data_IF_221281239592
#
_entry.id   IF_221281239592
#
_cell.length_a   1.000
_cell.length_b   1.000
_cell.length_c   1.000
_cell.angle_alpha   90.00
_cell.angle_beta   90.00
_cell.angle_gamma   90.00
#
_symmetry.space_group_name_H-M   'P 1'
#
loop_
_entity.id
_entity.type
_entity.pdbx_description
1 polymer ?
#
# COMPACT_ATOMS: atom_id res chain seq x y z
N UNK A 1 -15.95 8.97 10.60
CA UNK A 1 -16.53 7.49 9.77
C UNK A 1 -16.89 8.16 8.87
N UNK A 2 -17.03 7.79 7.41
CA UNK A 2 -17.58 8.05 6.06
C UNK A 2 -17.06 7.00 5.11
N UNK A 3 -17.71 7.00 4.34
CA UNK A 3 -17.50 6.50 3.07
C UNK A 3 -18.78 5.61 2.42
N UNK A 4 -18.88 4.71 1.29
CA UNK A 4 -20.16 3.97 0.67
C UNK A 4 -20.51 3.19 1.60
N UNK A 5 -21.57 2.96 2.22
CA UNK A 5 -22.50 2.15 2.67
C UNK A 5 -23.02 1.48 2.36
N UNK A 6 -23.66 1.84 1.09
CA UNK A 6 -24.63 1.15 0.08
C UNK A 6 -26.10 0.90 0.81
N UNK A 7 -26.38 1.83 2.24
CA UNK A 7 -27.37 1.43 2.68
C UNK A 7 -28.32 2.93 2.44
N UNK A 8 -29.76 2.65 2.37
CA UNK A 8 -30.71 3.76 1.93
C UNK A 8 -31.36 3.71 3.37
N UNK A 9 -31.77 5.37 4.04
CA UNK A 9 -33.18 5.45 4.98
C UNK A 9 -33.68 6.65 4.73
N UNK A 10 -34.99 6.55 5.07
CA UNK A 10 -35.99 7.18 5.21
C UNK A 10 -35.28 9.21 5.64
N UNK A 11 -34.34 8.74 6.48
CA UNK A 11 -33.61 9.80 7.51
C UNK A 11 -32.34 10.77 6.33
N UNK A 12 -31.85 10.35 5.10
CA UNK A 12 -30.69 10.45 4.55
C UNK A 12 -31.05 10.55 3.19
N UNK A 13 -32.11 9.52 2.29
CA UNK A 13 -32.27 9.32 1.48
C UNK A 13 -33.71 9.56 1.21
N UNK A 14 -34.81 10.37 1.07
CA UNK A 14 -36.03 11.56 1.16
C UNK A 14 -36.69 10.37 -0.06
N UNK A 15 -37.83 9.38 0.37
CA UNK A 15 -38.32 8.95 -0.85
C UNK A 15 -38.35 7.37 -0.63
N UNK A 16 -36.88 6.86 -0.30
CA UNK A 16 -36.27 5.47 -0.92
C UNK A 16 -37.23 4.63 0.14
N UNK A 17 -37.67 3.46 0.13
CA UNK A 17 -38.21 2.72 0.95
C UNK A 17 -36.94 1.52 1.45
N UNK A 18 -36.29 2.09 1.80
CA UNK A 18 -34.58 1.22 2.20
C UNK A 18 -35.59 0.48 3.61
N UNK A 19 -34.19 -0.44 3.86
CA UNK A 19 -34.06 -1.06 5.34
C UNK A 19 -34.03 -0.49 6.61
N UNK A 20 -34.86 -0.15 7.10
CA UNK A 20 -35.07 0.48 8.16
C UNK A 20 -33.75 0.17 9.24
N UNK A 21 -33.86 -1.44 9.58
CA UNK A 21 -33.59 -2.08 11.05
C UNK A 21 -31.43 -1.51 10.58
N UNK A 22 -31.00 -2.22 9.49
CA UNK A 22 -29.46 -1.68 9.04
C UNK A 22 -28.89 -0.61 9.53
N UNK A 23 -29.96 0.44 8.90
CA UNK A 23 -30.05 1.97 8.85
C UNK A 23 -29.71 2.62 10.40
N UNK A 24 -30.69 2.06 11.17
CA UNK A 24 -31.12 2.18 12.50
C UNK A 24 -29.96 1.52 13.35
N UNK A 25 -29.29 0.57 13.19
CA UNK A 25 -28.62 -0.11 13.58
C UNK A 25 -26.76 0.54 13.56
N UNK A 26 -26.74 1.16 12.30
CA UNK A 26 -25.88 2.44 11.96
C UNK A 26 -25.84 3.29 12.51
N UNK A 27 -26.54 4.34 12.74
CA UNK A 27 -27.13 5.38 13.79
C UNK A 27 -27.09 5.02 15.05
N UNK A 28 -27.33 4.15 15.65
CA UNK A 28 -27.15 3.47 16.91
C UNK A 28 -25.23 3.67 17.44
N UNK A 29 -24.72 2.83 16.54
CA UNK A 29 -23.31 2.40 16.93
C UNK A 29 -22.73 3.88 16.39
N UNK A 30 -22.88 4.84 15.32
CA UNK A 30 -22.51 5.91 15.64
C UNK A 30 -23.04 6.77 16.63
N UNK A 31 -23.62 6.83 16.74
CA UNK A 31 -24.19 7.38 18.50
C UNK A 31 -23.40 6.96 19.58
N UNK A 32 -23.13 5.42 19.63
CA UNK A 32 -22.85 5.18 20.87
C UNK A 32 -20.94 5.34 20.82
N UNK A 33 -20.29 5.47 19.38
CA UNK A 33 -19.24 6.14 19.08
C UNK A 33 -19.01 7.86 19.41
N UNK A 34 -20.19 8.65 20.20
CA UNK A 34 -20.15 10.02 19.94
C UNK A 34 -20.06 10.52 18.93
N UNK A 35 -20.55 9.97 17.84
CA UNK A 35 -20.46 11.02 16.41
C UNK A 35 -21.84 11.27 15.96
N UNK A 36 -22.09 11.97 15.54
CA UNK A 36 -23.49 12.30 14.33
C UNK A 36 -23.38 12.29 12.83
N UNK A 37 -24.56 12.07 12.06
CA UNK A 37 -24.02 12.26 11.19
C UNK A 37 -24.06 13.78 10.39
N UNK A 38 -22.74 13.89 9.69
CA UNK A 38 -22.91 15.34 9.23
C UNK A 38 -24.12 16.00 8.67
N UNK A 39 -24.45 17.04 8.56
CA UNK A 39 -25.21 18.10 7.74
C UNK A 39 -24.61 17.80 6.45
N UNK A 40 -25.27 17.78 5.21
CA UNK A 40 -24.94 18.22 4.05
C UNK A 40 -25.23 19.34 3.60
N UNK A 41 -24.21 20.72 3.41
CA UNK A 41 -24.52 21.86 2.97
C UNK A 41 -25.55 22.27 1.51
N UNK A 42 -25.35 21.01 0.76
CA UNK A 42 -26.22 21.12 -0.44
C UNK A 42 -26.72 19.88 -0.27
N UNK A 43 -28.22 19.76 0.18
CA UNK A 43 -29.23 18.62 -0.16
C UNK A 43 -28.96 18.00 -1.59
N UNK A 44 -28.35 17.00 -1.93
CA UNK A 44 -28.94 15.95 -2.97
C UNK A 44 -28.04 14.81 -2.94
N UNK A 45 -28.66 14.01 -3.99
CA UNK A 45 -27.86 12.20 -3.86
C UNK A 45 -26.75 12.30 -4.04
N UNK A 46 -26.02 11.89 -3.01
CA UNK A 46 -24.72 11.35 -3.37
C UNK A 46 -24.02 10.22 -4.45
N UNK A 47 -25.20 9.61 -4.86
CA UNK A 47 -25.17 8.82 -5.97
C UNK A 47 -26.09 9.26 -7.35
N UNK A 48 -25.46 8.93 -8.44
CA UNK A 48 -25.62 8.86 -9.53
C UNK A 48 -25.95 7.88 -10.56
N UNK A 49 -26.96 7.33 -10.86
CA UNK A 49 -26.37 6.01 -11.98
C UNK A 49 -26.44 6.29 -13.04
N UNK A 50 -25.48 6.08 -13.65
CA UNK A 50 -24.91 6.05 -15.43
C UNK A 50 -26.35 5.66 -15.77
N UNK A 51 -27.19 4.55 -15.87
CA UNK A 51 -28.24 3.60 -16.19
C UNK A 51 -29.57 4.44 -16.56
N UNK A 52 -30.01 4.60 -18.04
CA UNK A 52 -31.67 5.12 -17.49
C UNK A 52 -32.42 4.54 -16.85
N UNK A 53 -33.23 5.17 -16.22
CA UNK A 53 -34.33 4.60 -15.07
C UNK A 53 -34.32 4.33 -13.94
N UNK A 54 -33.07 4.06 -13.94
CA UNK A 54 -32.65 4.48 -12.04
C UNK A 54 -32.91 5.57 -11.44
N UNK A 55 -33.21 6.12 -10.27
CA UNK A 55 -33.13 6.57 -8.81
C UNK A 55 -31.71 6.86 -9.08
N UNK A 56 -31.29 8.34 -8.71
CA UNK A 56 -29.72 8.86 -7.65
C UNK A 56 -30.80 8.76 -6.35
N UNK A 57 -29.74 8.35 -5.89
CA UNK A 57 -29.54 8.02 -4.34
C UNK A 57 -28.59 8.76 -3.08
N UNK A 58 -28.54 8.75 -2.01
CA UNK A 58 -27.82 8.48 -1.04
C UNK A 58 -27.38 7.56 0.13
N UNK A 59 -26.20 7.23 -0.43
CA UNK A 59 -25.22 6.16 -0.22
C UNK A 59 -24.31 6.55 0.64
N UNK A 60 -23.26 7.30 0.71
CA UNK A 60 -22.49 8.12 0.95
C UNK A 60 -22.47 8.71 1.93
N UNK A 61 -22.20 8.49 3.29
CA UNK A 61 -22.46 9.28 4.46
C UNK A 61 -21.01 9.50 5.29
N UNK A 62 -20.79 10.57 5.63
CA UNK A 62 -20.16 11.06 6.97
C UNK A 62 -20.79 10.90 8.31
N UNK A 63 -20.16 10.70 9.44
CA UNK A 63 -20.20 10.46 10.77
C UNK A 63 -19.01 11.66 11.62
N UNK A 64 -19.44 12.17 11.81
CA UNK A 64 -18.26 13.54 12.67
C UNK A 64 -18.61 13.69 14.11
N UNK A 65 -18.00 14.37 15.29
CA UNK A 65 -18.26 15.15 15.88
C UNK A 65 -19.06 16.21 15.73
N UNK A 66 -20.00 16.67 16.71
CA UNK A 66 -21.13 17.70 16.42
C UNK A 66 -20.37 19.32 16.11
N UNK A 67 -20.98 19.85 15.24
CA UNK A 67 -20.58 20.90 14.89
C UNK A 67 -19.90 21.12 13.34
N UNK A 68 -19.52 19.88 12.82
CA UNK A 68 -19.10 19.65 11.24
C UNK A 68 -19.82 19.61 10.27
N UNK A 69 -19.39 20.46 9.02
CA UNK A 69 -20.18 20.26 7.86
C UNK A 69 -19.51 19.50 6.85
N UNK A 70 -20.39 19.26 5.86
CA UNK A 70 -19.46 18.37 4.63
C UNK A 70 -20.17 19.88 3.13
N UNK A 71 -19.12 19.54 1.95
CA UNK A 71 -18.95 20.14 0.70
C UNK A 71 -19.21 19.29 -0.07
N UNK A 72 -19.59 18.95 -1.13
CA UNK A 72 -19.73 18.02 -2.01
C UNK A 72 -19.50 18.75 -3.60
N UNK A 73 -18.63 17.90 -3.96
CA UNK A 73 -18.18 18.25 -5.42
C UNK A 73 -17.50 17.37 -6.47
N UNK A 74 -18.16 16.80 -7.29
CA UNK A 74 -17.38 16.09 -8.58
C UNK A 74 -17.93 15.87 -9.65
N UNK A 75 -17.46 14.81 -10.67
CA UNK A 75 -18.19 14.67 -11.88
C UNK A 75 -18.27 13.22 -11.97
N UNK A 76 -17.63 12.34 -10.94
CA UNK A 76 -18.21 10.27 -11.07
C UNK A 76 -19.17 10.30 -10.10
N UNK A 77 -20.13 9.65 -10.68
CA UNK A 77 -21.13 9.18 -10.40
C UNK A 77 -21.24 8.91 -9.12
N UNK A 78 -20.39 8.78 -8.22
CA UNK A 78 -20.38 9.32 -6.60
C UNK A 78 -19.94 10.59 -6.82
N UNK A 79 -20.26 11.27 -5.88
CA UNK A 79 -19.76 12.87 -5.44
C UNK A 79 -18.87 12.34 -4.23
N UNK A 80 -17.36 13.27 -4.63
CA UNK A 80 -16.45 13.49 -3.53
C UNK A 80 -17.47 14.14 -2.20
N UNK A 81 -17.47 13.11 -1.55
CA UNK A 81 -18.00 14.85 0.33
C UNK A 81 -16.26 14.96 0.62
N UNK A 82 -16.08 16.04 0.85
CA UNK A 82 -15.03 16.57 1.66
C UNK A 82 -15.61 17.53 3.17
N UNK A 83 -14.79 17.66 4.35
CA UNK A 83 -14.78 18.21 5.56
C UNK A 83 -13.59 18.54 5.73
N UNK A 84 -13.42 19.61 6.63
CA UNK A 84 -12.46 20.56 7.32
C UNK A 84 -12.23 20.01 8.63
N UNK A 85 -11.33 19.02 8.81
CA UNK A 85 -10.75 18.81 10.55
C UNK A 85 -9.69 19.70 10.62
N UNK A 86 -9.80 20.59 12.21
CA UNK A 86 -9.26 21.42 12.58
C UNK A 86 -7.85 20.51 13.91
N UNK A 87 -6.67 20.04 13.32
CA UNK A 87 -6.11 18.89 13.94
C UNK A 87 -5.46 19.97 14.77
N UNK A 88 -5.48 20.32 16.67
CA UNK A 88 -4.34 20.86 17.31
C UNK A 88 -2.87 20.23 17.14
N UNK A 89 -2.23 21.25 16.94
CA UNK A 89 -0.54 21.44 17.11
C UNK A 89 -0.32 21.24 17.71
N UNK A 90 -0.52 20.22 18.98
CA UNK A 90 0.30 19.33 20.30
C UNK A 90 0.58 17.93 18.87
N UNK A 91 1.19 18.37 18.34
CA UNK A 91 2.00 17.08 17.70
C UNK A 91 3.88 17.20 18.14
N UNK A 92 3.87 15.92 19.03
CA UNK A 92 5.39 15.95 19.52
C UNK A 92 6.63 15.54 18.23
N UNK A 93 7.55 16.29 17.80
CA UNK A 93 8.19 16.27 16.93
C UNK A 93 8.74 14.58 16.36
N UNK A 94 8.30 14.69 15.04
CA UNK A 94 8.73 13.32 14.65
C UNK A 94 10.29 12.95 14.80
N UNK A 95 10.74 11.74 14.90
CA UNK A 95 12.23 11.42 15.44
C UNK A 95 12.73 11.24 13.65
N UNK A 96 13.76 12.66 13.48
CA UNK A 96 14.16 12.13 12.60
C UNK A 96 14.94 10.73 12.53
N UNK A 97 14.75 9.71 11.76
CA UNK A 97 15.62 9.02 11.74
C UNK A 97 17.08 9.14 10.69
N UNK A 98 18.28 10.15 11.69
CA UNK A 98 19.40 10.10 11.21
C UNK A 98 20.66 9.49 11.95
N UNK A 99 21.68 8.95 11.10
CA UNK A 99 22.58 7.99 11.98
C UNK A 99 22.90 8.52 13.07
N UNK A 100 23.02 8.33 14.04
CA UNK A 100 23.83 8.80 15.48
C UNK A 100 25.12 9.90 15.26
N UNK A 101 25.42 10.36 15.68
CA UNK A 101 26.34 11.58 15.41
C UNK A 101 27.89 10.94 15.85
N UNK A 102 28.15 9.73 15.73
CA UNK A 102 29.51 9.21 16.26
C UNK A 102 29.95 8.85 14.96
N UNK A 103 31.46 9.81 15.17
CA UNK A 103 32.19 10.08 13.86
C UNK A 103 32.89 9.30 13.14
N UNK A 104 33.19 7.84 14.24
CA UNK A 104 33.65 6.66 13.47
C UNK A 104 32.73 5.90 12.68
N UNK A 105 31.59 4.97 12.91
CA UNK A 105 30.37 4.60 11.66
C UNK A 105 29.90 5.87 10.79
N UNK A 106 29.72 6.94 11.08
CA UNK A 106 29.62 7.73 9.95
C UNK A 106 30.70 7.81 8.96
N UNK A 107 32.15 8.17 9.66
CA UNK A 107 32.92 8.16 7.99
C UNK A 107 33.77 6.41 8.01
N UNK A 108 33.09 5.73 8.43
CA UNK A 108 33.09 4.50 7.84
C UNK A 108 31.71 3.52 6.44
N UNK A 109 30.89 4.41 6.97
CA UNK A 109 29.47 4.14 5.95
C UNK A 109 29.93 4.97 4.75
N UNK A 110 30.29 6.78 4.79
CA UNK A 110 30.34 7.42 3.96
C UNK A 110 31.63 6.69 3.15
N UNK A 111 32.85 6.17 3.17
CA UNK A 111 33.46 5.82 2.77
C UNK A 111 33.43 4.55 1.81
N UNK A 112 32.90 3.68 2.42
CA UNK A 112 32.40 2.44 2.01
C UNK A 112 31.24 3.13 0.37
N UNK A 113 30.59 3.88 0.59
CA UNK A 113 29.23 4.73 0.17
C UNK A 113 30.07 5.36 -1.02
N UNK A 114 31.27 5.95 -0.94
CA UNK A 114 32.11 6.66 -1.58
C UNK A 114 32.84 5.41 -2.68
N UNK A 115 33.24 4.70 -2.21
CA UNK A 115 34.32 3.70 -3.23
C UNK A 115 33.31 2.94 -4.26
N UNK A 116 31.58 2.77 -3.55
CA UNK A 116 31.15 2.46 -4.82
C UNK A 116 30.88 3.55 -5.47
N UNK A 117 30.55 4.85 -5.35
CA UNK A 117 30.44 6.34 -6.25
C UNK A 117 31.68 6.58 -7.30
N UNK A 118 32.78 6.66 -6.54
CA UNK A 118 33.94 7.22 -7.64
C UNK A 118 33.78 6.17 -8.51
N UNK A 119 33.02 4.64 -8.39
CA UNK A 119 33.32 3.70 -9.58
C UNK A 119 32.34 3.87 -10.76
N UNK A 120 31.32 5.15 -10.47
CA UNK A 120 29.69 5.49 -11.39
C UNK A 120 30.42 6.19 -12.41
N UNK A 121 30.09 5.84 -13.83
CA UNK A 121 30.68 6.48 -15.09
C UNK A 121 30.17 8.07 -15.14
N UNK A 122 28.91 8.69 -13.84
CA UNK A 122 28.26 10.03 -13.61
C UNK A 122 29.54 10.53 -12.68
N UNK A 123 31.01 10.25 -12.61
CA UNK A 123 31.48 10.53 -11.19
C UNK A 123 32.51 11.56 -11.93
N UNK A 124 32.62 13.07 -11.53
CA UNK A 124 33.52 14.06 -12.09
C UNK A 124 35.05 14.09 -10.85
N UNK A 125 35.94 14.84 -11.84
CA UNK A 125 36.95 15.17 -10.95
C UNK A 125 36.76 16.44 -9.80
N UNK A 126 35.12 17.34 -10.11
CA UNK A 126 35.16 18.05 -9.28
C UNK A 126 33.94 17.62 -8.33
N UNK A 127 33.27 15.84 -8.22
CA UNK A 127 32.83 15.56 -7.53
C UNK A 127 33.62 15.03 -6.51
N UNK A 128 35.32 14.50 -6.63
CA UNK A 128 36.47 14.33 -5.79
C UNK A 128 36.91 15.21 -5.23
N UNK A 129 37.22 16.63 -6.09
CA UNK A 129 37.95 18.16 -5.06
C UNK A 129 36.78 18.67 -4.06
N UNK A 130 35.60 18.69 -4.36
CA UNK A 130 34.57 19.23 -3.15
C UNK A 130 34.19 18.00 -2.35
N UNK A 131 34.79 16.98 -2.41
CA UNK A 131 34.40 15.71 -1.32
C UNK A 131 35.84 16.15 -0.72
N UNK A 132 36.82 16.36 -1.41
CA UNK A 132 38.21 16.53 -0.63
C UNK A 132 38.20 17.51 0.48
N UNK A 133 37.22 18.96 -0.13
CA UNK A 133 37.28 19.83 0.63
C UNK A 133 36.52 19.95 1.99
N UNK A 134 35.41 19.22 1.73
CA UNK A 134 34.67 18.73 2.90
C UNK A 134 35.59 17.68 3.97
N UNK A 135 36.05 16.91 3.70
CA UNK A 135 36.66 16.12 4.00
C UNK A 135 38.15 16.78 5.50
N UNK A 136 38.83 18.04 4.46
CA UNK A 136 39.64 18.97 5.58
C UNK A 136 39.30 19.88 6.38
N UNK A 137 38.30 20.25 6.06
CA UNK A 137 37.70 21.05 6.72
C UNK A 137 35.95 21.01 7.51
N UNK A 138 35.14 19.93 6.99
CA UNK A 138 34.52 19.49 8.10
C UNK A 138 33.22 20.43 7.72
N UNK A 139 32.77 21.39 7.40
CA UNK A 139 32.12 22.42 7.87
C UNK A 139 31.02 22.36 6.55
N UNK A 140 29.64 22.88 7.01
CA UNK A 140 28.23 22.77 6.44
C UNK A 140 28.71 22.98 5.29
N UNK A 141 29.18 24.10 4.54
CA UNK A 141 29.40 24.76 3.43
C UNK A 141 29.82 23.80 2.72
N UNK A 142 30.97 23.08 3.02
CA UNK A 142 31.40 22.47 1.78
C UNK A 142 30.70 20.94 1.86
N UNK A 143 29.48 20.58 2.60
CA UNK A 143 28.69 19.51 2.40
C UNK A 143 27.78 19.94 1.19
N UNK A 144 27.24 21.41 1.45
CA UNK A 144 26.18 21.57 0.49
C UNK A 144 27.13 21.99 -0.62
N UNK A 145 28.24 22.05 -1.26
CA UNK A 145 29.17 22.63 -2.56
C UNK A 145 29.62 21.00 -3.04
N UNK A 146 29.59 20.05 -2.06
CA UNK A 146 30.02 18.92 -2.50
C UNK A 146 28.74 17.90 -3.25
N UNK A 147 27.43 18.63 -2.05
CA UNK A 147 26.24 17.29 -2.66
C UNK A 147 25.76 18.49 -4.34
N UNK A 148 26.21 19.55 -4.12
CA UNK A 148 25.67 20.47 -5.63
C UNK A 148 26.75 19.88 -6.87
N UNK A 149 28.06 19.77 -6.16
CA UNK A 149 28.86 18.74 -7.59
C UNK A 149 28.23 17.86 -8.02
N UNK A 150 27.79 16.80 -6.89
CA UNK A 150 27.34 15.09 -7.47
C UNK A 150 26.30 15.29 -7.94
N UNK A 151 25.02 16.46 -7.78
CA UNK A 151 23.86 16.61 -8.10
C UNK A 151 24.35 17.23 -9.93
N UNK A 152 25.19 18.24 -9.71
CA UNK A 152 25.35 18.64 -11.19
C UNK A 152 26.11 17.22 -12.08
N UNK A 153 26.80 16.71 -11.80
CA UNK A 153 27.69 15.59 -12.42
C UNK A 153 26.53 14.80 -12.70
N UNK A 154 25.88 14.25 -12.17
CA UNK A 154 24.29 12.87 -12.04
C UNK A 154 23.99 13.98 -13.29
N UNK A 155 23.36 14.84 -13.54
CA UNK A 155 22.47 15.94 -14.08
C UNK A 155 22.91 15.83 -15.61
N UNK A 156 24.12 16.19 -15.66
CA UNK A 156 24.96 16.26 -16.77
C UNK A 156 24.77 15.05 -17.08
N UNK A 157 25.66 13.98 -16.72
CA UNK A 157 25.60 12.59 -17.49
C UNK A 157 24.29 12.12 -17.56
N UNK A 158 23.14 12.18 -16.97
CA UNK A 158 21.94 11.72 -17.69
C UNK A 158 21.16 12.59 -18.32
N UNK A 159 21.10 13.44 -18.56
CA UNK A 159 20.83 14.35 -19.63
C UNK A 159 21.37 14.09 -21.21
N UNK A 160 22.27 14.40 -20.72
CA UNK A 160 23.46 13.72 -21.99
C UNK A 160 23.31 12.22 -22.51
N UNK A 161 23.04 11.58 -21.71
CA UNK A 161 22.41 9.96 -22.12
C UNK A 161 20.66 10.22 -22.77
N UNK A 162 20.01 10.58 -21.87
CA UNK A 162 18.69 10.79 -22.83
C UNK A 162 18.68 11.58 -24.07
N UNK A 163 19.53 12.61 -23.88
CA UNK A 163 19.36 13.33 -25.79
C UNK A 163 20.57 12.37 -26.41
N UNK A 164 21.34 11.52 -26.09
CA UNK A 164 22.23 10.14 -26.97
C UNK A 164 21.14 9.21 -27.68
N UNK A 165 19.89 8.78 -26.57
CA UNK A 165 19.36 7.79 -26.35
C UNK A 165 18.42 8.24 -27.33
N UNK A 166 17.35 9.48 -27.13
CA UNK A 166 16.54 10.33 -28.08
C UNK A 166 16.75 10.81 -29.08
N UNK A 167 18.19 10.62 -29.63
CA UNK A 167 18.42 10.84 -30.60
C UNK A 167 18.52 9.99 -31.67
N UNK A 168 19.34 8.46 -31.20
CA UNK A 168 19.82 7.57 -31.75
C UNK A 168 19.15 6.28 -31.54
N UNK A 169 17.93 6.18 -30.47
CA UNK A 169 17.24 5.01 -30.52
C UNK A 169 15.88 5.31 -29.97
N UNK A 170 14.86 4.90 -30.66
CA UNK A 170 13.54 5.68 -30.42
C UNK A 170 13.21 4.86 -29.36
N UNK A 171 12.99 5.35 -28.37
CA UNK A 171 12.24 5.61 -27.13
C UNK A 171 12.91 5.53 -25.57
N UNK A 172 13.19 6.66 -24.86
CA UNK A 172 14.13 6.46 -23.91
C UNK A 172 13.39 5.40 -22.60
N UNK A 173 12.64 4.62 -22.61
CA UNK A 173 12.23 3.47 -22.20
C UNK A 173 13.14 2.35 -21.97
N UNK A 174 14.07 2.11 -23.26
CA UNK A 174 14.58 1.52 -24.12
C UNK A 174 15.61 0.51 -23.58
N UNK A 175 15.95 1.64 -22.39
CA UNK A 175 17.05 1.47 -21.28
C UNK A 175 16.87 1.15 -20.16
N UNK A 176 15.75 0.63 -20.17
CA UNK A 176 15.19 -0.03 -18.62
C UNK A 176 15.52 -1.25 -18.51
N UNK A 177 16.32 -2.04 -17.93
CA UNK A 177 16.72 -3.62 -17.77
C UNK A 177 15.03 -4.19 -17.96
N UNK A 178 14.20 -4.03 -17.85
CA UNK A 178 12.52 -4.46 -17.73
C UNK A 178 12.37 -4.60 -19.30
N UNK A 179 12.97 -3.21 -20.00
CA UNK A 179 12.64 -3.26 -21.46
C UNK A 179 13.43 -4.42 -22.12
N UNK A 180 14.91 -4.81 -21.64
CA UNK A 180 15.35 -5.43 -22.42
C UNK A 180 15.08 -6.85 -22.54
N UNK A 181 15.27 -7.35 -24.14
CA UNK A 181 14.76 -8.80 -24.10
C UNK A 181 15.59 -9.23 -23.28
N UNK A 182 14.81 -10.24 -22.44
CA UNK A 182 15.11 -11.14 -21.30
C UNK A 182 15.82 -12.25 -22.08
N UNK A 183 17.47 -12.26 -21.92
CA UNK A 183 18.25 -13.81 -22.29
C UNK A 183 17.14 -15.09 -21.56
N UNK A 184 16.32 -16.03 -22.30
CA UNK A 184 15.52 -17.01 -21.50
C UNK A 184 17.18 -17.36 -21.62
N UNK A 185 16.89 -18.36 -20.39
CA UNK A 185 17.66 -19.14 -20.08
C UNK A 185 17.95 -20.57 -20.87
N UNK A 186 19.13 -21.25 -21.19
CA UNK A 186 19.70 -22.45 -22.16
C UNK A 186 17.83 -23.46 -21.43
N UNK A 187 17.27 -23.48 -22.80
CA UNK A 187 15.71 -24.47 -22.53
C UNK A 187 16.27 -25.57 -22.26
N UNK A 188 16.80 -26.60 -21.61
CA UNK A 188 16.72 -27.99 -21.03
C UNK A 188 15.76 -28.61 -22.32
N UNK A 189 15.86 -29.47 -22.83
CA UNK A 189 14.57 -30.19 -23.71
C UNK A 189 13.68 -30.90 -22.40
N UNK A 190 12.88 -30.98 -22.86
CA UNK A 190 11.51 -31.60 -21.91
C UNK A 190 12.11 -33.16 -22.05
N UNK A 191 12.33 -33.40 -20.56
CA UNK A 191 12.29 -34.89 -20.22
C UNK A 191 11.36 -35.51 -19.71
N UNK A 192 11.06 -36.44 -20.11
CA UNK A 192 9.96 -37.52 -19.04
C UNK A 192 10.57 -39.16 -18.93
N UNK A 193 10.75 -39.46 -17.73
CA UNK A 193 11.24 -40.62 -17.44
C UNK A 193 12.80 -40.89 -17.73
N UNK A 194 13.39 -39.52 -17.81
CA UNK A 194 14.74 -39.76 -17.93
C UNK A 194 15.39 -39.55 -19.73
N UNK A 195 14.20 -39.70 -20.45
CA UNK A 195 14.10 -39.18 -21.41
C UNK A 195 13.43 -38.48 -21.98
N UNK A 196 15.06 -37.24 -23.06
CA UNK A 196 14.57 -36.31 -23.89
C UNK A 196 13.39 -36.40 -24.79
N UNK A 197 12.70 -35.52 -24.78
CA UNK A 197 11.30 -35.41 -25.66
C UNK A 197 11.35 -34.29 -26.82
N UNK A 198 11.85 -35.24 -27.98
CA UNK A 198 12.13 -34.29 -29.26
C UNK A 198 11.15 -34.58 -29.83
N UNK A 199 10.28 -35.27 -30.17
CA UNK A 199 8.60 -35.42 -30.97
C UNK A 199 7.23 -34.92 -30.31
N UNK A 200 6.78 -33.87 -31.16
CA UNK A 200 5.27 -33.62 -30.91
C UNK A 200 4.80 -34.46 -30.03
N UNK A 201 4.76 -36.28 -30.72
CA UNK A 201 3.63 -37.17 -29.96
C UNK A 201 4.22 -37.45 -28.56
N UNK A 202 5.49 -37.79 -28.33
CA UNK A 202 6.42 -37.72 -27.15
C UNK A 202 5.89 -36.45 -26.29
N UNK A 203 5.76 -35.41 -26.52
CA UNK A 203 5.72 -34.08 -25.74
C UNK A 203 3.84 -34.52 -25.14
N UNK A 204 3.54 -34.68 -25.93
CA UNK A 204 2.01 -34.84 -25.46
C UNK A 204 1.96 -35.74 -24.75
N UNK A 205 2.57 -36.97 -25.05
CA UNK A 205 2.45 -38.32 -24.06
C UNK A 205 3.09 -37.81 -22.64
N UNK A 206 4.25 -37.07 -22.81
CA UNK A 206 5.07 -36.57 -21.37
C UNK A 206 3.95 -35.98 -20.74
N UNK A 207 3.25 -34.61 -21.59
CA UNK A 207 2.21 -33.93 -20.56
C UNK A 207 1.06 -34.91 -20.32
N UNK A 208 0.63 -35.65 -21.08
CA UNK A 208 -0.61 -36.01 -20.50
C UNK A 208 -0.40 -36.94 -19.49
N UNK A 209 0.56 -37.88 -20.03
CA UNK A 209 0.73 -39.14 -18.63
C UNK A 209 1.48 -38.19 -17.45
N UNK A 210 1.88 -37.21 -17.35
CA UNK A 210 2.30 -36.32 -15.93
C UNK A 210 0.97 -35.63 -15.34
N UNK A 211 0.52 -34.90 -16.04
CA UNK A 211 -0.74 -34.43 -15.31
C UNK A 211 -1.96 -35.37 -15.20
N UNK A 212 -2.25 -36.38 -15.93
CA UNK A 212 -3.47 -37.54 -15.46
C UNK A 212 -3.16 -38.79 -15.35
N UNK A 213 -1.68 -39.01 -14.55
CA UNK A 213 -1.49 -40.63 -13.97
C UNK A 213 -2.52 -40.89 -13.19
N UNK A 214 -3.13 -39.82 -12.95
CA UNK A 214 -4.18 -40.60 -11.78
C UNK A 214 -5.22 -40.67 -12.37
N UNK A 215 -6.19 -40.59 -13.63
CA UNK A 215 -6.86 -40.46 -13.88
C UNK A 215 -7.89 -41.81 -14.46
N UNK A 216 -7.61 -43.02 -14.32
CA UNK A 216 -7.85 -44.28 -14.25
C UNK A 216 -7.83 -44.52 -12.27
N UNK A 217 -7.54 -44.03 -11.80
CA UNK A 217 -7.40 -44.51 -10.17
C UNK A 217 -8.77 -44.46 -9.54
N UNK A 218 -9.23 -45.10 -9.23
CA UNK A 218 -10.62 -45.03 -8.65
C UNK A 218 -10.49 -44.59 -7.09
N UNK A 219 -11.19 -42.95 -6.83
CA UNK A 219 -10.78 -42.87 -5.64
C UNK A 219 -12.12 -42.98 -4.83
N UNK A 220 -11.77 -43.76 -3.38
CA UNK A 220 -12.58 -43.54 -2.33
C UNK A 220 -13.40 -42.50 -1.95
N UNK A 221 -14.65 -41.87 -2.40
CA UNK A 221 -15.00 -41.19 -1.31
C UNK A 221 -15.99 -41.19 -0.28
N UNK A 222 -15.98 -42.54 0.32
CA UNK A 222 -15.90 -43.01 1.51
C UNK A 222 -14.68 -42.59 2.75
N UNK A 223 -13.66 -42.21 1.92
CA UNK A 223 -13.08 -42.27 2.98
C UNK A 223 -13.36 -40.27 3.67
N UNK A 224 -13.99 -39.41 3.07
CA UNK A 224 -14.48 -38.25 3.44
C UNK A 224 -15.80 -38.73 4.58
N UNK A 225 -16.18 -39.83 4.37
CA UNK A 225 -16.97 -39.91 5.75
C UNK A 225 -16.63 -40.94 7.35
N UNK A 226 -14.98 -40.78 6.62
CA UNK A 226 -14.37 -41.37 8.10
C UNK A 226 -13.23 -39.87 8.65
N UNK A 227 -13.65 -38.99 8.29
CA UNK A 227 -13.00 -37.55 8.37
C UNK A 227 -14.37 -37.08 9.34
N UNK A 228 -13.72 -37.22 10.80
CA UNK A 228 -14.48 -36.95 11.81
C UNK A 228 -14.75 -35.01 11.64
N UNK A 229 -15.99 -34.97 11.86
CA UNK A 229 -16.54 -33.26 11.86
C UNK A 229 -15.28 -33.05 12.85
N UNK A 230 -14.51 -32.25 12.39
CA UNK A 230 -13.85 -31.12 13.23
C UNK A 230 -15.09 -30.35 14.25
N UNK A 231 -14.46 -29.73 15.11
CA UNK A 231 -15.18 -28.44 15.94
C UNK A 231 -15.43 -27.47 15.66
N UNK A 232 -16.25 -26.84 15.26
CA UNK A 232 -16.49 -25.53 14.66
C UNK A 232 -15.47 -24.68 15.70
N UNK A 233 -14.71 -24.19 14.72
CA UNK A 233 -13.40 -23.17 15.82
C UNK A 233 -14.08 -21.83 15.80
N UNK A 234 -14.29 -21.34 16.84
CA UNK A 234 -14.71 -20.20 16.97
C UNK A 234 -13.59 -19.09 16.89
N UNK A 235 -13.84 -17.89 15.88
CA UNK A 235 -12.65 -17.17 16.09
C UNK A 235 -12.27 -16.53 17.47
N UNK A 236 -10.88 -16.95 17.36
CA UNK A 236 -10.06 -15.66 18.84
C UNK A 236 -9.83 -14.74 18.54
N UNK A 237 -10.60 -13.85 19.42
CA UNK A 237 -10.14 -11.99 19.58
C UNK A 237 -8.88 -12.15 19.38
N UNK A 238 -8.42 -11.42 18.38
CA UNK A 238 -7.38 -10.67 18.85
C UNK A 238 -7.08 -10.15 19.91
N UNK A 239 -5.54 -10.42 20.74
CA UNK A 239 -5.32 -10.31 21.59
C UNK A 239 -4.54 -8.31 21.73
N UNK A 240 -3.92 -8.09 22.31
CA UNK A 240 -3.37 -6.63 22.58
C UNK A 240 -1.90 -7.01 22.45
N UNK A 241 -1.45 -7.72 22.56
CA UNK A 241 -0.35 -8.61 22.30
C UNK A 241 0.49 -8.61 20.91
N UNK A 242 -0.80 -9.60 20.31
CA UNK A 242 -0.82 -9.89 18.65
C UNK A 242 -0.81 -8.93 17.67
N UNK A 243 -1.66 -8.04 18.24
CA UNK A 243 -1.73 -6.41 17.40
C UNK A 243 -0.41 -5.63 17.62
N UNK A 244 -0.06 -5.78 18.57
CA UNK A 244 1.44 -5.39 18.72
C UNK A 244 2.75 -5.73 18.12
N UNK A 245 3.21 -6.86 18.19
CA UNK A 245 3.36 -8.22 17.38
C UNK A 245 3.23 -7.69 15.82
N UNK A 246 2.62 -8.11 15.43
CA UNK A 246 1.75 -7.65 13.71
C UNK A 246 2.51 -6.34 13.26
N UNK A 247 1.71 -5.75 14.04
CA UNK A 247 2.27 -4.25 13.82
C UNK A 247 3.99 -3.74 13.98
N UNK A 248 4.59 -4.28 14.93
CA UNK A 248 6.05 -4.37 14.79
C UNK A 248 6.63 -4.70 13.68
N UNK A 249 6.44 -5.99 12.81
CA UNK A 249 6.89 -6.31 11.58
C UNK A 249 6.35 -5.48 10.81
N UNK A 250 5.51 -4.70 10.75
CA UNK A 250 5.50 -3.85 9.02
C UNK A 250 6.21 -3.15 9.09
N UNK A 251 6.28 -2.24 7.78
CA UNK A 251 7.31 -1.25 7.37
C UNK A 251 6.26 0.25 7.94
N UNK A 252 6.93 1.48 7.96
CA UNK A 252 6.42 2.07 8.81
C UNK A 252 5.85 2.76 7.03
N UNK A 253 6.00 2.76 6.04
CA UNK A 253 5.81 3.22 4.84
C UNK A 253 4.59 2.50 4.58
N UNK A 254 4.48 1.08 4.64
CA UNK A 254 3.49 0.60 4.10
C UNK A 254 2.31 0.59 4.51
N UNK A 255 1.02 0.85 3.76
CA UNK A 255 -0.13 0.99 4.22
C UNK A 255 -0.82 -0.81 4.01
N UNK A 256 -2.25 -0.71 4.43
CA UNK A 256 -2.16 -2.25 5.04
C UNK A 256 -3.71 -2.18 4.27
N UNK A 257 -4.59 -0.62 3.89
CA UNK A 257 -5.49 -0.95 3.06
C UNK A 257 -5.21 0.07 1.92
N UNK A 258 -6.24 0.83 1.45
CA UNK A 258 -6.28 1.87 0.52
C UNK A 258 -6.52 3.23 0.99
N UNK A 259 -6.88 3.40 2.19
CA UNK A 259 -6.98 4.23 2.98
C UNK A 259 -5.78 4.99 3.35
N UNK A 260 -4.66 4.73 3.08
CA UNK A 260 -3.79 5.59 2.88
C UNK A 260 -3.21 5.74 4.84
N UNK A 261 -4.18 4.77 5.22
CA UNK A 261 -3.31 4.58 6.30
C UNK A 261 -2.24 3.99 6.82
N UNK A 262 -1.31 4.86 6.83
CA UNK A 262 0.47 3.92 6.99
C UNK A 262 0.40 3.44 8.42
N UNK A 263 1.36 1.70 8.41
CA UNK A 263 0.99 0.92 9.75
C UNK A 263 2.50 2.18 10.80
N UNK A 264 2.82 2.94 10.04
CA UNK A 264 3.46 4.32 11.11
C UNK A 264 2.02 4.96 12.15
N UNK A 265 0.88 5.25 11.26
CA UNK A 265 -0.14 5.94 12.35
C UNK A 265 -0.63 5.36 13.14
N UNK A 266 -0.66 3.56 12.75
CA UNK A 266 -1.08 2.75 13.64
C UNK A 266 -0.58 2.46 14.97
N UNK A 267 1.25 2.34 14.67
CA UNK A 267 2.42 1.93 15.57
C UNK A 267 1.79 3.53 16.91
N UNK A 268 2.11 4.52 15.94
CA UNK A 268 1.72 5.82 17.11
C UNK A 268 0.59 6.17 17.90
N UNK A 269 -0.29 5.13 17.22
CA UNK A 269 -1.98 5.22 18.17
C UNK A 269 -1.68 3.89 19.31
N UNK A 270 -1.07 3.05 18.70
CA UNK A 270 -0.78 2.10 19.49
C UNK A 270 0.38 2.50 20.66
N UNK A 271 1.33 3.43 20.51
CA UNK A 271 1.96 3.92 21.49
C UNK A 271 1.19 5.15 22.66
N UNK A 272 0.09 5.61 22.12
CA UNK A 272 -0.70 6.67 22.78
C UNK A 272 -1.55 6.31 23.65
N UNK A 273 -2.35 7.11 24.25
CA UNK A 273 -3.35 6.88 26.02
C UNK A 273 -4.00 4.65 25.61
N UNK A 274 -4.25 4.27 26.61
CA UNK A 274 -4.54 3.10 26.22
C UNK A 274 -5.81 3.16 26.04
N UNK A 275 -6.60 4.05 26.29
CA UNK A 275 -8.07 4.31 25.94
C UNK A 275 -8.56 3.88 24.12
N UNK A 276 -7.43 4.85 23.09
CA UNK A 276 -7.57 4.92 22.33
C UNK A 276 -6.83 3.30 21.09
N UNK A 277 -6.53 2.42 21.70
CA UNK A 277 -5.57 1.33 21.67
C UNK A 277 -7.23 0.06 22.17
N UNK A 278 -7.51 0.75 22.99
CA UNK A 278 -8.57 -0.27 23.78
C UNK A 278 -9.95 -0.21 22.48
N UNK A 279 -9.99 1.21 21.80
CA UNK A 279 -10.77 1.21 21.15
C UNK A 279 -10.83 0.36 19.24
N UNK A 280 -9.13 0.43 18.69
CA UNK A 280 -9.04 -0.16 17.62
C UNK A 280 -9.14 -1.44 18.45
N UNK A 281 -8.56 -2.28 18.98
CA UNK A 281 -8.90 -3.61 19.48
C UNK A 281 -10.34 -4.39 19.19
N UNK A 282 -11.06 -3.31 20.31
CA UNK A 282 -12.55 -3.84 19.95
C UNK A 282 -13.07 -3.53 18.59
N UNK A 283 -12.66 -2.43 17.98
CA UNK A 283 -12.84 -2.80 16.49
C UNK A 283 -12.68 -3.81 15.76
N UNK A 284 -11.14 -4.19 15.40
CA UNK A 284 -10.87 -5.32 15.12
C UNK A 284 -11.86 -6.61 15.55
N UNK A 285 -11.67 -6.67 16.71
CA UNK A 285 -12.44 -7.87 17.47
C UNK A 285 -13.95 -8.23 16.61
N UNK A 286 -14.40 -6.72 16.39
CA UNK A 286 -15.61 -7.24 15.89
C UNK A 286 -15.98 -7.73 14.64
N UNK A 287 -14.68 -7.33 13.58
CA UNK A 287 -15.20 -7.47 12.27
C UNK A 287 -14.68 -8.97 12.27
N UNK A 288 -14.37 -9.62 13.29
CA UNK A 288 -14.31 -11.54 13.48
C UNK A 288 -15.46 -11.87 13.65
N UNK A 289 -17.11 -11.40 13.86
CA UNK A 289 -18.14 -11.93 14.28
C UNK A 289 -19.13 -11.95 13.36
#
# INVERSE_FOLDING_TARGET
MGGDFNIHSQEWDGGHRGHPGVATQLLNIAAELGLQRAPFVNPGPTFYPRIQGFRSTVIDLVFVQPDQTLTAQGESDHIPLATTLSISADSGATPRRALKSDKEEQIRFVRVIEGEFATKPWWTDECSVALQAYREHGLPEDWKLYRKAVKNAKRVFFDSRITEISITNKRTWDLMSWVQQRKLPPCEAIQYQGQPCHALPQLWDALHNTYNSASDRAFDIGILDSIPDMPVRGWVPFSALEMREALASCSNVSAPGPDHIKCSHLKMLMRGPTHVFTVLLALANACLR
#
